data_IF_475340949708
#
_entry.id   IF_475340949708
#
_cell.length_a   1.000
_cell.length_b   1.000
_cell.length_c   1.000
_cell.angle_alpha   90.00
_cell.angle_beta   90.00
_cell.angle_gamma   90.00
#
_symmetry.space_group_name_H-M   'P 1'
#
loop_
_entity.id
_entity.type
_entity.pdbx_description
1 polymer ?
#
# COMPACT_ATOMS: atom_id res chain seq x y z
N UNK A 1 15.26 8.49 25.73
CA UNK A 1 15.82 8.32 24.69
C UNK A 1 16.66 7.74 24.18
N UNK A 2 16.84 7.72 23.93
CA UNK A 2 17.64 7.12 23.73
C UNK A 2 18.15 7.21 22.39
N UNK A 3 18.43 7.03 22.64
CA UNK A 3 19.56 6.64 21.50
C UNK A 3 19.77 6.59 20.79
N UNK A 4 19.97 6.88 20.80
CA UNK A 4 20.04 6.74 19.82
C UNK A 4 20.94 6.19 19.54
N UNK A 5 20.74 6.40 19.58
CA UNK A 5 21.97 5.86 19.09
C UNK A 5 21.71 5.53 17.35
N UNK A 6 22.76 5.40 16.69
CA UNK A 6 23.28 5.65 15.57
C UNK A 6 22.52 4.10 15.25
N UNK A 7 21.98 3.46 15.70
CA UNK A 7 21.43 2.20 14.51
C UNK A 7 19.60 2.35 15.05
N UNK A 8 19.43 3.22 15.79
CA UNK A 8 17.98 3.25 15.74
C UNK A 8 17.36 3.33 14.54
N UNK A 9 16.25 2.62 14.67
CA UNK A 9 15.14 2.18 13.38
C UNK A 9 14.16 3.26 13.83
N UNK A 10 13.48 3.95 12.61
CA UNK A 10 12.57 4.71 13.19
C UNK A 10 11.28 4.01 13.37
N UNK A 11 10.79 4.82 13.99
CA UNK A 11 9.18 3.74 14.82
C UNK A 11 8.33 4.09 13.23
N UNK A 12 8.28 4.79 12.95
CA UNK A 12 6.91 5.05 11.80
C UNK A 12 7.20 4.40 10.22
N UNK A 13 6.90 3.71 9.78
CA UNK A 13 7.04 3.63 8.68
C UNK A 13 5.90 4.02 7.43
N UNK A 14 5.86 4.60 6.47
CA UNK A 14 5.19 5.06 5.57
C UNK A 14 5.63 4.65 4.28
N UNK A 15 4.59 3.88 3.49
CA UNK A 15 4.66 3.31 2.67
C UNK A 15 3.76 4.43 1.45
N UNK A 16 4.36 4.31 -0.14
CA UNK A 16 3.75 4.88 -1.06
C UNK A 16 3.98 3.90 -2.34
N UNK A 17 3.80 4.62 -3.31
CA UNK A 17 3.47 4.12 -4.84
C UNK A 17 4.51 3.97 -5.04
N UNK A 18 5.58 5.14 -5.61
CA UNK A 18 6.27 5.37 -6.33
C UNK A 18 7.69 6.49 -5.47
N UNK A 19 9.12 6.11 -5.83
CA UNK A 19 10.09 6.60 -5.58
C UNK A 19 10.26 7.79 -5.49
N UNK A 20 9.70 8.65 -6.27
CA UNK A 20 9.58 10.00 -6.72
C UNK A 20 9.03 10.97 -5.73
N UNK A 21 7.50 9.67 -4.87
CA UNK A 21 6.80 10.53 -3.86
C UNK A 21 7.16 10.05 -2.92
N UNK A 22 8.29 9.05 -2.38
CA UNK A 22 8.69 8.58 -0.93
C UNK A 22 9.90 9.66 -1.01
N UNK A 23 11.18 9.95 -1.80
CA UNK A 23 11.57 11.14 -1.81
C UNK A 23 11.29 12.42 -1.39
N UNK A 24 9.85 13.31 -2.11
CA UNK A 24 9.67 14.11 -1.17
C UNK A 24 9.29 14.43 -0.05
N UNK A 25 8.05 13.00 0.21
CA UNK A 25 7.35 12.96 1.59
C UNK A 25 8.37 13.10 2.46
N UNK A 26 9.47 12.35 2.68
CA UNK A 26 10.86 12.02 3.63
C UNK A 26 11.38 13.44 4.18
N UNK A 27 11.22 14.49 2.87
CA UNK A 27 11.36 15.85 3.40
C UNK A 27 10.87 16.40 4.46
N UNK A 28 9.77 15.70 4.25
CA UNK A 28 8.51 16.66 5.34
C UNK A 28 8.27 16.05 6.61
N UNK A 29 9.05 14.45 6.71
CA UNK A 29 8.44 13.99 7.66
C UNK A 29 9.53 13.86 8.86
N UNK A 30 11.16 13.94 8.47
CA UNK A 30 11.86 14.13 9.65
C UNK A 30 12.42 12.65 9.74
N UNK A 31 13.06 12.40 10.77
CA UNK A 31 13.99 11.25 11.82
C UNK A 31 12.84 10.18 12.45
N UNK A 32 11.77 10.41 12.68
CA UNK A 32 10.93 9.15 13.53
C UNK A 32 10.11 8.71 12.05
N UNK A 33 10.49 8.74 11.01
CA UNK A 33 9.64 7.83 10.01
C UNK A 33 10.27 7.94 8.99
N UNK A 34 9.99 6.36 8.54
CA UNK A 34 11.73 5.76 6.76
C UNK A 34 10.09 5.39 6.26
N UNK A 35 10.38 5.72 5.02
CA UNK A 35 9.69 6.22 3.89
C UNK A 35 10.10 5.29 2.80
N UNK A 36 9.14 4.28 2.37
CA UNK A 36 9.22 3.07 1.11
C UNK A 36 8.07 3.22 0.24
N UNK A 37 9.07 2.65 -0.89
CA UNK A 37 7.82 2.80 -1.83
C UNK A 37 7.37 0.91 -2.23
N UNK A 38 6.49 0.98 -2.75
CA UNK A 38 5.28 -0.35 -2.81
C UNK A 38 6.05 -0.61 -4.74
N UNK A 39 6.40 0.80 -5.28
CA UNK A 39 6.71 0.25 -7.01
C UNK A 39 5.48 0.08 -7.54
N UNK A 40 4.44 0.67 -7.27
CA UNK A 40 3.17 0.46 -7.59
C UNK A 40 2.31 -0.85 -6.98
N UNK A 41 2.04 -1.29 -8.26
CA UNK A 41 0.80 -2.78 -7.66
C UNK A 41 1.94 -3.89 -7.25
N UNK A 42 1.06 -4.29 -6.02
CA UNK A 42 2.42 -5.94 -5.54
C UNK A 42 1.82 -7.10 -5.82
N UNK A 43 0.43 -7.17 -6.72
CA UNK A 43 -0.11 -8.04 -6.42
C UNK A 43 -1.33 -8.05 -7.41
N UNK A 44 -1.62 -8.30 -8.74
CA UNK A 44 -3.07 -8.31 -9.62
C UNK A 44 -3.25 -9.52 -10.06
N UNK A 45 -4.35 -10.08 -10.73
CA UNK A 45 -4.67 -10.81 -11.32
C UNK A 45 -3.53 -11.75 -12.58
N UNK A 46 -3.79 -13.12 -12.56
CA UNK A 46 -2.65 -13.58 -13.11
C UNK A 46 -3.05 -13.57 -14.72
N UNK A 47 -1.74 -12.83 -15.71
CA UNK A 47 -2.37 -12.82 -16.91
C UNK A 47 -2.37 -13.55 -18.24
N UNK A 48 -2.08 -14.82 -17.78
CA UNK A 48 -2.32 -15.80 -18.74
C UNK A 48 -3.59 -17.04 -17.99
N UNK A 49 -4.18 -16.30 -17.05
CA UNK A 49 -5.27 -17.13 -16.75
C UNK A 49 -6.48 -16.24 -16.39
N UNK A 50 -7.91 -16.94 -16.25
CA UNK A 50 -9.20 -15.51 -16.23
C UNK A 50 -8.70 -14.84 -15.08
N UNK A 51 -7.98 -15.30 -13.77
CA UNK A 51 -8.35 -14.96 -13.05
C UNK A 51 -9.23 -14.66 -11.90
N UNK A 52 -9.93 -15.64 -12.25
CA UNK A 52 -11.61 -14.91 -11.53
C UNK A 52 -12.13 -17.05 -11.71
N UNK A 53 -12.53 -17.42 -10.30
CA UNK A 53 -13.14 -18.68 -10.44
C UNK A 53 -14.46 -18.09 -10.27
N UNK A 54 -14.94 -18.67 -11.57
CA UNK A 54 -16.61 -18.02 -12.00
C UNK A 54 -17.45 -19.58 -11.63
N UNK A 55 -17.26 -20.74 -10.98
CA UNK A 55 -17.83 -21.68 -10.34
C UNK A 55 -17.81 -21.03 -8.83
N UNK A 56 -17.11 -20.68 -8.43
CA UNK A 56 -16.78 -20.00 -6.76
C UNK A 56 -17.43 -18.75 -6.39
N UNK A 57 -18.14 -18.02 -7.72
CA UNK A 57 -18.55 -16.90 -7.14
C UNK A 57 -17.91 -15.33 -7.56
N UNK A 58 -17.04 -15.59 -8.84
CA UNK A 58 -16.05 -14.98 -9.19
C UNK A 58 -15.04 -14.40 -8.19
N UNK A 59 -14.67 -15.00 -7.24
CA UNK A 59 -13.53 -14.85 -6.12
C UNK A 59 -12.15 -15.03 -7.14
N UNK A 60 -11.77 -13.44 -6.74
CA UNK A 60 -10.49 -13.29 -7.71
C UNK A 60 -9.09 -13.87 -6.82
N UNK A 61 -8.25 -14.47 -7.75
CA UNK A 61 -6.85 -14.73 -7.31
C UNK A 61 -5.85 -14.02 -7.48
N UNK A 62 -5.36 -13.15 -6.55
CA UNK A 62 -3.90 -12.27 -7.09
C UNK A 62 -3.21 -12.87 -6.47
N UNK A 63 -1.92 -12.53 -7.21
CA UNK A 63 -0.49 -13.12 -7.66
C UNK A 63 0.14 -12.13 -7.30
N UNK A 64 1.45 -12.18 -7.00
CA UNK A 64 3.11 -11.01 -6.89
C UNK A 64 2.61 -10.53 -8.06
N UNK A 65 3.04 -9.06 -8.23
CA UNK A 65 3.14 -8.78 -9.44
C UNK A 65 5.32 -9.29 -9.77
N UNK A 66 5.06 -9.58 -11.28
CA UNK A 66 6.21 -10.04 -11.60
C UNK A 66 7.49 -9.17 -11.59
N UNK A 67 8.41 -9.37 -10.81
CA UNK A 67 9.69 -7.86 -10.06
C UNK A 67 9.20 -8.10 -8.67
N UNK A 68 8.01 -7.85 -8.36
CA UNK A 68 7.73 -7.18 -6.96
C UNK A 68 8.45 -8.30 -5.86
N UNK A 69 8.92 -9.09 -6.13
CA UNK A 69 9.07 -10.20 -4.98
C UNK A 69 9.83 -9.56 -3.82
N UNK A 70 10.95 -9.32 -4.42
CA UNK A 70 11.76 -8.41 -3.79
C UNK A 70 11.72 -7.01 -2.68
N UNK A 71 10.55 -6.28 -3.63
CA UNK A 71 10.20 -5.40 -3.12
C UNK A 71 9.29 -5.33 -2.01
N UNK A 72 8.44 -6.52 -2.09
CA UNK A 72 8.12 -7.02 -0.84
C UNK A 72 8.30 -7.47 0.06
N UNK A 73 9.56 -8.19 0.05
CA UNK A 73 10.22 -8.58 1.04
C UNK A 73 11.08 -7.31 1.64
N UNK A 74 11.45 -6.62 1.43
CA UNK A 74 12.24 -5.19 1.89
C UNK A 74 11.22 -4.85 2.60
N UNK A 75 9.72 -4.39 2.45
CA UNK A 75 8.99 -3.45 3.25
C UNK A 75 8.41 -4.51 3.84
N UNK A 76 8.45 -5.95 4.04
CA UNK A 76 8.19 -7.11 5.40
C UNK A 76 9.01 -6.87 6.08
N UNK A 77 10.44 -6.45 5.94
CA UNK A 77 11.59 -6.22 6.79
C UNK A 77 11.51 -5.28 7.74
N UNK A 78 11.25 -3.88 6.85
CA UNK A 78 10.68 -2.59 7.51
C UNK A 78 9.13 -2.28 8.17
N UNK A 79 8.35 -3.16 7.96
CA UNK A 79 7.42 -3.40 8.61
C UNK A 79 7.39 -3.82 9.85
N UNK A 80 8.32 -5.00 9.87
CA UNK A 80 8.36 -5.55 11.00
C UNK A 80 9.11 -5.13 12.16
N UNK A 81 9.83 -4.10 12.20
CA UNK A 81 10.45 -3.27 13.04
C UNK A 81 9.79 -1.42 13.37
N UNK A 82 8.77 -1.68 12.58
CA UNK A 82 7.96 0.08 13.02
C UNK A 82 6.81 -0.55 13.62
N UNK A 83 7.10 0.64 14.67
CA UNK A 83 5.77 0.70 15.59
C UNK A 83 4.54 1.10 14.72
N UNK A 84 4.52 1.86 13.98
CA UNK A 84 2.84 2.06 13.52
C UNK A 84 3.51 2.33 11.83
N UNK A 85 2.77 2.06 11.11
CA UNK A 85 2.71 1.58 9.47
C UNK A 85 1.57 2.70 8.61
N UNK A 86 2.26 3.62 7.93
CA UNK A 86 1.23 4.41 7.22
C UNK A 86 1.19 4.24 5.77
N UNK A 87 -0.36 3.65 5.14
CA UNK A 87 -0.01 3.42 3.60
C UNK A 87 -0.77 4.66 3.40
N UNK A 88 0.35 5.72 2.29
CA UNK A 88 -0.02 6.60 2.25
C UNK A 88 -0.24 6.83 0.42
N UNK A 89 -0.84 6.06 -0.46
CA UNK A 89 -0.58 5.97 -1.56
C UNK A 89 -1.47 6.59 -2.03
N UNK A 90 -1.96 6.88 -3.59
CA UNK A 90 -3.03 8.46 -3.54
C UNK A 90 -4.60 8.05 -2.87
N UNK A 91 -5.18 9.49 -3.20
CA UNK A 91 -6.49 8.78 -2.03
C UNK A 91 -7.92 8.78 -3.18
N UNK A 92 -7.73 7.72 -4.14
CA UNK A 92 -8.65 7.23 -4.96
C UNK A 92 -8.71 5.78 -4.65
N UNK A 93 -10.07 5.20 -6.09
CA UNK A 93 -10.05 3.60 -5.80
C UNK A 93 -8.89 2.79 -5.90
N UNK A 94 -7.92 3.48 -6.66
CA UNK A 94 -6.76 2.80 -6.98
C UNK A 94 -5.78 2.40 -5.89
N UNK A 95 -5.34 3.56 -5.34
CA UNK A 95 -4.59 3.90 -4.16
C UNK A 95 -4.97 3.06 -2.66
N UNK A 96 -6.53 2.90 -2.56
CA UNK A 96 -7.20 2.24 -1.73
C UNK A 96 -7.07 0.91 -1.98
N UNK A 97 -7.04 0.42 -3.25
CA UNK A 97 -6.55 -1.22 -3.35
C UNK A 97 -5.04 -1.37 -3.28
N UNK A 98 -4.66 -0.62 -3.41
CA UNK A 98 -2.83 -0.49 -3.59
C UNK A 98 -2.40 -1.43 -1.97
N UNK A 99 -2.97 0.17 -1.20
CA UNK A 99 -3.24 -0.05 0.31
C UNK A 99 -3.36 -1.43 0.78
N UNK A 100 -4.65 -1.98 0.64
CA UNK A 100 -4.88 -3.18 0.87
C UNK A 100 -4.39 -4.30 0.42
N UNK A 101 -4.00 -4.57 -0.82
CA UNK A 101 -3.11 -5.12 -1.41
C UNK A 101 -1.34 -5.43 -0.47
N UNK A 102 -1.14 -4.11 -0.16
CA UNK A 102 -0.01 -4.20 0.97
C UNK A 102 -0.39 -4.76 1.67
N UNK A 103 -1.49 -4.68 2.68
CA UNK A 103 -1.51 -5.14 4.13
C UNK A 103 -1.93 -6.55 4.07
N UNK A 104 -2.23 -7.04 2.71
CA UNK A 104 -2.93 -8.62 2.49
C UNK A 104 -1.16 -9.22 2.66
N UNK A 105 -0.49 -8.58 1.54
CA UNK A 105 0.84 -9.12 0.95
C UNK A 105 1.96 -9.26 2.12
N UNK A 106 1.65 -8.30 2.62
CA UNK A 106 2.80 -8.17 3.76
C UNK A 106 2.02 -8.72 5.46
N UNK A 107 0.85 -8.85 5.44
CA UNK A 107 0.23 -9.53 6.64
C UNK A 107 0.22 -8.47 8.21
N UNK A 108 -0.34 -6.90 7.37
CA UNK A 108 -0.02 -6.59 8.18
C UNK A 108 -1.10 -6.49 9.57
N UNK A 109 -0.37 -5.91 10.35
CA UNK A 109 -1.25 -6.06 12.06
C UNK A 109 -2.56 -4.33 11.84
N UNK A 110 -3.70 -4.51 11.72
CA UNK A 110 -4.56 -3.85 11.18
C UNK A 110 -4.53 -2.63 12.66
N UNK A 111 -4.27 -3.10 13.92
CA UNK A 111 -3.94 -2.28 15.20
C UNK A 111 -2.96 -1.04 14.62
N UNK A 112 -1.92 -1.28 14.00
CA UNK A 112 -0.76 -1.03 13.77
C UNK A 112 -0.94 -0.10 12.15
N UNK A 113 -1.71 -0.39 11.40
CA UNK A 113 -1.49 -0.19 10.58
C UNK A 113 -2.87 0.55 9.80
N UNK A 114 -2.51 2.51 9.21
CA UNK A 114 -3.27 2.88 8.97
C UNK A 114 -3.11 3.82 7.57
N UNK A 115 -4.77 4.29 7.14
CA UNK A 115 -4.48 4.69 6.31
C UNK A 115 -4.28 5.82 5.88
N UNK A 116 -3.59 6.67 5.44
CA UNK A 116 -3.98 8.43 5.27
C UNK A 116 -3.65 9.11 4.01
N UNK A 117 -4.74 10.34 3.81
CA UNK A 117 -4.97 10.65 2.58
C UNK A 117 -4.35 12.20 2.65
N UNK A 118 -3.63 12.70 1.68
CA UNK A 118 -3.46 14.19 1.48
C UNK A 118 -3.50 14.42 -0.14
N UNK A 119 -4.35 15.35 -0.63
CA UNK A 119 -4.86 15.35 -2.14
C UNK A 119 -3.25 16.56 -2.79
N UNK A 120 -2.55 16.90 -1.93
CA UNK A 120 -1.29 17.79 -2.38
C UNK A 120 0.50 16.98 -1.67
N UNK A 121 0.73 17.40 -2.13
CA UNK A 121 2.05 16.82 -1.44
C UNK A 121 3.07 18.12 -0.93
N UNK A 122 2.66 18.85 0.25
CA UNK A 122 3.30 19.82 0.84
C UNK A 122 3.28 19.28 2.04
N UNK A 123 4.28 19.94 2.50
CA UNK A 123 4.65 19.66 4.45
C UNK A 123 3.31 19.68 4.93
N UNK A 124 2.48 20.45 5.12
CA UNK A 124 1.25 20.89 5.98
C UNK A 124 0.26 19.83 5.46
N UNK A 125 -0.11 19.54 4.23
CA UNK A 125 -1.09 18.26 4.24
C UNK A 125 -0.34 16.99 4.14
N UNK A 126 1.19 17.03 3.98
CA UNK A 126 1.14 15.49 4.78
C UNK A 126 1.36 15.32 6.39
N UNK A 127 1.59 16.56 6.65
CA UNK A 127 1.63 16.26 8.61
C UNK A 127 0.60 16.27 8.73
N UNK A 128 -0.48 16.84 8.49
CA UNK A 128 -2.13 17.20 8.85
C UNK A 128 -2.42 15.14 8.53
N UNK A 129 -2.26 15.13 7.71
CA UNK A 129 -2.55 13.38 6.99
C UNK A 129 -2.40 12.60 7.79
N UNK A 130 -1.04 12.72 8.33
CA UNK A 130 -0.43 11.79 9.04
C UNK A 130 -0.81 11.93 10.85
N UNK A 131 -1.65 13.23 11.26
CA UNK A 131 -2.24 13.40 12.06
C UNK A 131 -3.37 13.00 12.32
N UNK A 132 -4.38 12.51 11.30
CA UNK A 132 -5.80 11.63 10.88
C UNK A 132 -5.72 10.64 10.36
N UNK A 133 -4.89 9.60 10.70
CA UNK A 133 -5.14 8.47 10.25
C UNK A 133 -6.55 8.01 9.72
N UNK A 134 -7.29 6.49 9.36
CA UNK A 134 -8.14 6.11 9.26
C UNK A 134 -8.02 4.44 8.75
N UNK A 135 -8.93 3.55 8.79
CA UNK A 135 -8.65 2.12 8.65
C UNK A 135 -8.88 2.34 7.18
N UNK A 136 -8.18 1.25 6.08
CA UNK A 136 -8.29 0.96 5.17
C UNK A 136 -10.37 0.88 4.34
N UNK A 137 -10.33 1.52 3.93
CA UNK A 137 -12.05 1.97 3.50
C UNK A 137 -12.27 0.86 2.12
N UNK A 138 -13.28 -0.12 2.84
CA UNK A 138 -13.13 -1.52 1.96
C UNK A 138 -14.28 -1.48 1.60
N UNK A 139 -14.94 -0.28 0.97
CA UNK A 139 -16.27 -0.40 0.31
C UNK A 139 -15.30 0.25 -1.40
N UNK A 140 -14.04 1.14 -0.93
CA UNK A 140 -13.00 1.52 -2.15
C UNK A 140 -12.79 0.41 -2.90
N UNK A 141 -12.04 -0.17 -1.95
CA UNK A 141 -11.33 -1.48 -2.44
C UNK A 141 -12.25 -2.76 -3.51
N UNK A 142 -13.52 -2.61 -2.86
CA UNK A 142 -14.36 -3.69 -3.13
C UNK A 142 -14.75 -3.13 -4.66
N UNK A 143 -14.78 -1.75 -4.57
CA UNK A 143 -15.12 -1.12 -5.95
C UNK A 143 -14.31 -1.73 -7.14
N UNK A 144 -12.89 -1.44 -6.49
CA UNK A 144 -11.86 -1.25 -7.10
C UNK A 144 -11.88 -2.88 -7.79
N UNK A 145 -12.23 -3.57 -7.23
CA UNK A 145 -11.45 -5.03 -7.34
C UNK A 145 -12.75 -5.17 -8.27
N UNK A 146 -14.02 -4.82 -7.93
CA UNK A 146 -15.21 -5.47 -8.79
C UNK A 146 -15.20 -4.68 -10.78
N UNK A 147 -14.40 -3.67 -10.41
CA UNK A 147 -14.30 -2.86 -11.53
C UNK A 147 -13.04 -4.00 -12.69
N UNK A 148 -12.15 -4.26 -11.85
CA UNK A 148 -10.67 -4.96 -12.51
C UNK A 148 -11.45 -6.29 -12.96
N UNK A 149 -12.41 -6.60 -12.23
CA UNK A 149 -12.63 -8.52 -12.83
C UNK A 149 -14.11 -7.83 -13.71
N UNK A 150 -14.90 -6.98 -13.96
CA UNK A 150 -15.72 -6.47 -15.24
C UNK A 150 -14.49 -6.15 -16.05
N UNK A 151 -13.70 -5.70 -16.08
CA UNK A 151 -12.48 -5.51 -17.31
C UNK A 151 -12.12 -6.34 -17.68
N UNK A 152 -11.57 -7.66 -16.63
CA UNK A 152 -11.08 -8.54 -16.99
C UNK A 152 -11.97 -10.06 -17.87
N UNK A 153 -13.47 -10.15 -16.89
CA UNK A 153 -14.31 -10.89 -18.22
C UNK A 153 -15.04 -9.79 -19.15
N UNK A 154 -14.84 -9.22 -19.87
CA UNK A 154 -15.32 -8.27 -21.15
C UNK A 154 -13.67 -8.79 -22.00
N UNK A 155 -12.89 -8.07 -21.54
CA UNK A 155 -11.38 -8.30 -22.26
C UNK A 155 -11.52 -9.63 -22.92
N UNK A 156 -11.99 -10.75 -21.83
CA UNK A 156 -11.77 -12.12 -22.30
C UNK A 156 -12.98 -12.93 -23.15
N UNK A 157 -13.71 -12.07 -23.27
CA UNK A 157 -14.80 -12.25 -24.07
C UNK A 157 -14.80 -11.92 -25.82
N UNK A 158 -13.64 -10.67 -25.55
CA UNK A 158 -13.62 -10.03 -26.83
C UNK A 158 -12.42 -10.66 -27.53
#
# INVERSE_FOLDING_TARGET
MIPFGGGSVAKNLVIVESPAKAKTITKFLGRDFTVKASMGHVRDLPKSQFGVDIEKGFQPKYITVRGQGKTLQELRKAAAKAERIYLATDPDREGEAISWHLSEALNLDSERTKRVEFHEITQKAVQNAIKNPRPIDHNLVDAQQTRRILDRLVGYQL
#
